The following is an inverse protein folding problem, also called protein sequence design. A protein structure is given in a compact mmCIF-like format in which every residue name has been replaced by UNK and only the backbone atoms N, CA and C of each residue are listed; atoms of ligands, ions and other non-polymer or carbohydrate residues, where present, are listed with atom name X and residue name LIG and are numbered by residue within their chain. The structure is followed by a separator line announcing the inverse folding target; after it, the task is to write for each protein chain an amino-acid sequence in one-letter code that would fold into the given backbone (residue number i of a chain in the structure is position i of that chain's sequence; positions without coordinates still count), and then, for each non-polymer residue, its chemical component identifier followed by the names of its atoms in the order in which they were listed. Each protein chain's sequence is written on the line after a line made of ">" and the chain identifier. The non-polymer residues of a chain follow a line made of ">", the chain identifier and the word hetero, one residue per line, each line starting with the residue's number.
data_IF_812548951634
#
_entry.id   IF_812548951634
#
_cell.length_a   1.000
_cell.length_b   1.000
_cell.length_c   1.000
_cell.angle_alpha   90.00
_cell.angle_beta   90.00
_cell.angle_gamma   90.00
#
_symmetry.space_group_name_H-M   'P 1'
#
loop_
_entity.id
_entity.type
_entity.pdbx_description
1 polymer ?
#
# COMPACT_ATOMS: atom_id res chain seq x y z
N UNK A 1 8.29 12.94 -5.65
CA UNK A 1 6.84 12.95 -4.58
C UNK A 1 5.90 13.78 -4.85
N UNK A 2 4.82 13.34 -4.50
CA UNK A 2 3.70 14.22 -5.64
C UNK A 2 3.15 15.33 -4.56
N UNK A 3 3.30 16.60 -5.46
CA UNK A 3 2.61 17.97 -5.42
C UNK A 3 1.07 17.36 -4.70
N UNK A 4 0.22 18.66 -4.19
CA UNK A 4 -1.13 18.39 -3.88
C UNK A 4 -2.03 17.80 -4.75
N UNK A 5 -1.71 18.70 -6.24
CA UNK A 5 -2.59 18.26 -7.44
C UNK A 5 -2.51 17.30 -8.00
N UNK A 6 -1.15 16.55 -7.94
CA UNK A 6 -1.09 14.80 -8.40
C UNK A 6 -1.75 14.00 -7.12
N UNK A 7 -1.64 14.53 -5.83
CA UNK A 7 -2.04 13.25 -5.02
C UNK A 7 -3.45 13.28 -4.87
N UNK A 8 -4.26 14.74 -4.86
CA UNK A 8 -5.58 15.43 -5.42
C UNK A 8 -6.15 14.18 -6.71
N UNK A 9 -5.47 14.24 -7.90
CA UNK A 9 -5.72 13.81 -9.27
C UNK A 9 -5.91 11.38 -8.62
N UNK A 10 -4.46 11.74 -8.18
CA UNK A 10 -4.39 9.74 -7.65
C UNK A 10 -5.62 9.52 -6.63
N UNK A 11 -5.97 10.00 -5.68
CA UNK A 11 -6.88 10.02 -4.78
C UNK A 11 -8.18 9.63 -5.41
N UNK A 12 -8.65 11.36 -6.33
CA UNK A 12 -9.80 10.74 -7.51
C UNK A 12 -10.02 9.42 -8.41
N UNK A 13 -8.42 9.40 -8.84
CA UNK A 13 -8.42 7.65 -9.64
C UNK A 13 -8.99 6.81 -9.23
N UNK A 14 -7.99 6.65 -7.76
CA UNK A 14 -8.17 5.57 -6.55
C UNK A 14 -9.90 5.23 -6.41
N UNK A 15 -10.11 6.49 -5.87
CA UNK A 15 -11.58 6.55 -5.28
C UNK A 15 -12.83 5.69 -6.51
N UNK A 16 -12.26 6.13 -8.01
CA UNK A 16 -13.50 5.84 -8.73
C UNK A 16 -13.03 4.41 -9.48
N UNK A 17 -12.03 3.79 -8.90
CA UNK A 17 -11.11 2.79 -9.47
C UNK A 17 -12.10 1.50 -8.33
N UNK A 18 -11.73 2.11 -7.26
CA UNK A 18 -13.00 1.77 -6.17
C UNK A 18 -14.26 1.68 -6.21
N UNK A 19 -15.21 2.86 -6.85
CA UNK A 19 -16.51 2.64 -6.66
C UNK A 19 -16.70 2.00 -8.08
N UNK A 20 -15.96 1.83 -9.26
CA UNK A 20 -16.01 1.18 -10.67
C UNK A 20 -16.20 -0.93 -9.60
N UNK A 21 -15.76 -0.88 -8.66
CA UNK A 21 -15.29 -2.36 -8.30
C UNK A 21 -14.03 -2.93 -8.31
N UNK A 22 -13.03 -2.49 -9.61
CA UNK A 22 -12.21 -3.12 -10.00
C UNK A 22 -11.11 -3.12 -8.80
N UNK A 23 -11.26 -2.20 -7.68
CA UNK A 23 -10.24 -2.03 -6.74
C UNK A 23 -10.37 -3.41 -5.84
N UNK A 24 -11.89 -3.60 -5.61
CA UNK A 24 -12.23 -4.79 -4.67
C UNK A 24 -11.66 -6.34 -5.64
N UNK A 25 -11.80 -6.55 -6.79
CA UNK A 25 -11.24 -7.40 -7.66
C UNK A 25 -9.90 -7.54 -7.15
N UNK A 26 -9.30 -6.91 -7.34
CA UNK A 26 -7.71 -6.57 -7.29
C UNK A 26 -7.54 -7.02 -5.46
N UNK A 27 -8.24 -6.81 -4.94
CA UNK A 27 -8.23 -7.66 -3.71
C UNK A 27 -8.64 -8.61 -3.11
N UNK A 28 -9.67 -9.07 -4.06
CA UNK A 28 -10.01 -10.64 -4.18
C UNK A 28 -8.74 -11.38 -5.00
N UNK A 29 -8.34 -11.29 -5.78
CA UNK A 29 -7.25 -11.49 -6.63
C UNK A 29 -6.32 -12.04 -5.76
N UNK A 30 -5.56 -10.82 -4.84
CA UNK A 30 -4.48 -11.08 -4.06
C UNK A 30 -5.16 -11.76 -2.96
N UNK A 31 -5.79 -11.65 -2.11
CA UNK A 31 -6.57 -13.43 -1.26
C UNK A 31 -6.49 -14.20 -1.71
N UNK A 32 -6.97 -14.42 -3.01
CA UNK A 32 -7.19 -16.12 -3.71
C UNK A 32 -5.60 -16.65 -3.83
N UNK A 33 -4.71 -15.97 -4.20
CA UNK A 33 -3.65 -16.39 -4.57
C UNK A 33 -2.70 -16.47 -3.48
N UNK A 34 -2.61 -15.55 -2.37
CA UNK A 34 -2.02 -15.50 -1.12
C UNK A 34 -2.56 -17.36 -0.26
N UNK A 35 -3.55 -17.41 -0.33
CA UNK A 35 -3.93 -18.43 0.50
C UNK A 35 -3.58 -19.88 -0.76
N UNK A 36 -3.54 -19.84 -2.02
CA UNK A 36 -3.34 -20.95 -3.18
C UNK A 36 -1.58 -20.85 -3.07
N UNK A 37 -0.86 -20.13 -2.27
CA UNK A 37 0.33 -20.28 -2.32
C UNK A 37 1.48 -19.67 -3.80
N UNK A 38 0.02 -18.63 -4.58
CA UNK A 38 1.01 -18.54 -5.58
C UNK A 38 1.16 -17.52 -5.46
N UNK A 39 1.33 -16.57 -4.85
CA UNK A 39 1.58 -15.02 -4.63
C UNK A 39 2.26 -14.78 -3.55
N UNK A 40 2.83 -15.68 -2.58
CA UNK A 40 3.68 -15.81 -1.39
C UNK A 40 4.34 -16.60 -0.64
N UNK A 41 5.44 -16.92 -0.06
CA UNK A 41 5.68 -18.12 0.20
C UNK A 41 7.05 -18.64 -0.36
N UNK A 42 7.11 -17.96 -1.35
CA UNK A 42 8.21 -18.40 -2.23
C UNK A 42 8.86 -17.81 -3.41
N UNK A 43 9.35 -17.51 -4.26
CA UNK A 43 9.83 -16.95 -5.46
C UNK A 43 9.29 -16.38 -6.57
N UNK A 44 7.92 -16.96 -6.48
CA UNK A 44 6.86 -16.32 -6.93
C UNK A 44 6.21 -15.30 -6.36
N UNK A 45 6.79 -14.56 -5.49
CA UNK A 45 6.15 -13.30 -4.94
C UNK A 45 7.03 -11.84 -5.01
N UNK A 46 8.00 -11.99 -5.58
CA UNK A 46 8.16 -10.75 -6.32
C UNK A 46 7.53 -10.55 -8.24
N UNK A 47 7.52 -11.47 -8.61
CA UNK A 47 7.32 -11.14 -10.16
C UNK A 47 5.79 -11.64 -10.28
N UNK A 48 4.79 -11.78 -9.19
CA UNK A 48 3.76 -12.35 -9.25
C UNK A 48 2.91 -10.51 -8.69
N UNK A 49 3.48 -10.37 -7.68
CA UNK A 49 3.51 -8.58 -7.22
C UNK A 49 3.83 -7.55 -8.41
N UNK A 50 5.00 -7.96 -8.98
CA UNK A 50 5.19 -7.17 -10.14
C UNK A 50 4.24 -6.81 -11.02
N UNK A 51 3.40 -8.06 -11.84
CA UNK A 51 2.69 -7.55 -12.78
C UNK A 51 1.33 -7.32 -11.93
N UNK A 52 0.94 -7.98 -10.88
CA UNK A 52 -0.12 -7.70 -10.03
C UNK A 52 -0.71 -5.77 -9.77
N UNK A 53 0.88 -5.29 -9.80
CA UNK A 53 0.98 -3.62 -9.53
C UNK A 53 0.86 -3.12 -10.72
N UNK A 54 1.65 -3.60 -12.18
CA UNK A 54 1.52 -3.25 -12.97
C UNK A 54 0.25 -3.58 -14.18
N UNK A 55 -0.43 -4.22 -13.72
CA UNK A 55 -2.03 -4.38 -14.29
C UNK A 55 -2.67 -3.54 -13.32
N UNK A 56 -2.42 -2.69 -12.42
CA UNK A 56 -3.23 -2.30 -11.21
C UNK A 56 -2.86 -0.68 -11.41
N UNK A 57 -1.95 -0.22 -11.94
CA UNK A 57 -1.26 1.00 -12.77
C UNK A 57 -2.25 1.14 -14.08
N UNK A 58 -2.30 0.57 -14.39
CA UNK A 58 -3.03 -0.16 -16.21
C UNK A 58 -4.51 0.36 -15.75
N UNK A 59 -5.25 -0.18 -15.06
CA UNK A 59 -7.11 -0.05 -14.68
C UNK A 59 -6.91 1.23 -13.81
N UNK A 60 -5.57 1.96 -12.78
CA UNK A 60 -5.99 2.88 -12.28
C UNK A 60 -5.84 4.05 -13.44
N UNK A 61 -4.75 4.08 -14.54
CA UNK A 61 -4.76 4.96 -16.03
C UNK A 61 -6.16 4.80 -16.69
N UNK A 62 -6.98 3.94 -16.76
CA UNK A 62 -8.34 4.40 -17.06
C UNK A 62 -9.30 5.41 -16.58
N UNK A 63 -8.88 5.78 -15.28
CA UNK A 63 -9.75 7.13 -15.01
C UNK A 63 -8.87 8.01 -15.08
N UNK A 64 -7.67 8.07 -14.86
CA UNK A 64 -6.81 9.39 -14.76
C UNK A 64 -5.37 8.96 -15.76
N UNK A 65 -4.99 9.20 -17.17
CA UNK A 65 -4.34 8.49 -17.93
C UNK A 65 -2.71 9.78 -17.45
N UNK A 66 -2.71 10.53 -16.57
CA UNK A 66 -2.37 11.22 -16.12
C UNK A 66 -1.20 10.97 -14.49
N UNK A 67 -2.10 10.12 -13.85
CA UNK A 67 -1.35 9.22 -12.53
C UNK A 67 -0.75 8.17 -12.99
N UNK A 68 0.10 7.78 -12.50
CA UNK A 68 1.29 7.05 -12.02
C UNK A 68 0.59 6.01 -10.74
N UNK A 69 1.03 4.85 -10.63
CA UNK A 69 1.29 4.24 -9.01
C UNK A 69 2.49 4.53 -8.16
N UNK A 70 1.87 5.33 -6.74
CA UNK A 70 3.07 6.28 -6.65
C UNK A 70 3.80 4.92 -5.39
N UNK A 71 5.32 4.97 -5.05
CA UNK A 71 5.71 4.43 -4.21
C UNK A 71 5.39 5.13 -2.54
N UNK A 72 5.60 3.75 -1.56
CA UNK A 72 5.79 4.49 -0.22
C UNK A 72 7.52 4.11 0.36
N UNK A 73 7.82 5.09 0.60
CA UNK A 73 9.15 5.11 1.18
C UNK A 73 9.50 4.72 2.57
N UNK A 74 9.03 3.90 3.14
CA UNK A 74 8.69 3.97 4.72
C UNK A 74 10.11 4.64 5.67
N UNK A 75 11.18 4.19 5.26
CA UNK A 75 12.69 4.60 5.79
C UNK A 75 12.04 6.31 5.96
N UNK A 76 11.46 7.08 5.51
CA UNK A 76 11.38 8.88 5.54
C UNK A 76 10.60 8.51 6.89
N UNK A 77 9.65 7.58 7.46
CA UNK A 77 8.78 7.60 8.34
C UNK A 77 9.69 6.63 10.27
N UNK A 78 10.75 5.79 9.70
CA UNK A 78 11.20 5.41 10.48
C UNK A 78 12.20 6.08 11.09
N UNK A 79 12.48 7.40 10.20
CA UNK A 79 13.67 8.29 10.74
C UNK A 79 13.01 9.38 11.61
N UNK A 80 11.81 9.10 12.46
CA UNK A 80 11.20 9.85 12.76
C UNK A 80 10.92 9.23 14.11
N UNK A 81 10.86 10.10 15.78
CA UNK A 81 11.20 9.67 17.05
C UNK A 81 10.20 8.91 17.19
N UNK A 82 8.80 8.68 16.29
CA UNK A 82 7.95 8.16 16.14
C UNK A 82 6.87 8.14 14.68
N UNK A 83 6.88 6.73 14.42
CA UNK A 83 6.70 6.61 12.86
C UNK A 83 5.34 6.79 13.01
N UNK A 84 4.36 6.62 14.06
CA UNK A 84 2.73 6.73 13.55
C UNK A 84 2.63 8.33 13.94
N UNK A 85 3.48 9.32 13.77
CA UNK A 85 3.32 10.64 13.98
C UNK A 85 3.86 11.30 13.04
N UNK A 86 3.95 10.61 11.56
CA UNK A 86 4.25 10.90 9.68
C UNK A 86 3.09 11.75 9.89
N UNK A 87 2.65 12.24 8.67
CA UNK A 87 1.90 12.98 7.70
C UNK A 87 1.12 11.80 7.37
N UNK A 88 1.65 10.66 6.34
CA UNK A 88 1.01 9.83 5.87
C UNK A 88 0.43 9.06 6.82
N UNK A 89 -0.42 9.63 8.02
CA UNK A 89 -1.35 8.88 8.97
C UNK A 89 -2.56 10.34 8.66
N UNK A 90 -2.73 11.13 8.36
CA UNK A 90 -3.11 12.17 7.93
C UNK A 90 -4.19 12.47 7.08
N UNK A 91 -5.54 13.45 7.05
CA UNK A 91 -6.38 13.22 6.02
C UNK A 91 -5.83 13.53 4.47
N UNK A 92 -4.87 14.57 4.29
CA UNK A 92 -4.13 14.76 3.22
C UNK A 92 -3.47 13.47 2.21
N UNK A 93 -3.70 12.43 3.40
CA UNK A 93 -2.81 11.06 2.71
C UNK A 93 -3.89 9.96 3.19
N UNK A 94 -3.39 9.01 3.84
CA UNK A 94 -4.41 7.46 3.96
C UNK A 94 -5.38 7.46 4.96
N UNK A 95 -5.19 8.84 5.44
CA UNK A 95 -6.44 8.86 6.46
C UNK A 95 -6.17 8.76 7.96
N UNK A 96 -6.83 9.30 9.16
CA UNK A 96 -6.92 9.02 10.38
C UNK A 96 -7.25 7.65 10.98
N UNK A 97 -6.56 7.47 11.68
CA UNK A 97 -7.14 6.14 12.48
C UNK A 97 -7.20 6.66 14.14
N UNK A 98 -8.66 6.26 14.72
CA UNK A 98 -9.03 6.54 16.22
C UNK A 98 -8.75 5.29 17.11
N UNK A 99 -9.09 5.16 18.22
CA UNK A 99 -8.91 4.09 19.24
C UNK A 99 -9.17 2.94 19.02
N UNK A 100 -10.15 2.69 18.04
CA UNK A 100 -10.71 1.32 17.90
C UNK A 100 -9.91 0.96 16.67
N UNK A 101 -8.95 1.67 15.93
CA UNK A 101 -8.30 1.31 14.30
C UNK A 101 -8.85 1.45 13.17
N UNK A 102 -10.75 2.12 13.17
CA UNK A 102 -11.01 1.99 11.68
C UNK A 102 -10.20 3.51 11.52
N UNK A 103 -9.90 3.28 9.80
CA UNK A 103 -10.22 4.63 9.37
C UNK A 103 -11.20 5.07 9.06
N UNK A 104 -11.15 6.52 9.53
CA UNK A 104 -12.33 7.09 9.82
C UNK A 104 -12.44 8.35 8.55
N UNK A 105 -11.31 9.34 8.53
CA UNK A 105 -10.89 10.20 7.11
C UNK A 105 -10.38 10.20 5.80
N UNK A 106 -10.48 11.47 5.87
CA UNK A 106 -9.58 11.47 4.42
C UNK A 106 -10.10 10.62 3.23
N UNK A 107 -9.33 10.55 1.80
CA UNK A 107 -10.09 9.65 0.94
C UNK A 107 -10.59 8.77 0.99
N UNK A 108 -10.09 7.42 2.45
CA UNK A 108 -10.45 6.21 2.27
C UNK A 108 -11.69 6.19 3.93
N UNK A 109 -11.73 7.26 4.03
CA UNK A 109 -12.52 6.74 5.65
C UNK A 109 -13.99 6.29 5.71
N UNK A 110 -14.45 5.91 4.21
CA UNK A 110 -15.71 5.45 3.44
C UNK A 110 -15.42 3.94 3.03
N UNK A 111 -14.28 3.46 3.14
CA UNK A 111 -13.92 2.39 2.17
C UNK A 111 -14.09 1.48 3.19
N UNK A 112 -14.98 0.21 2.89
CA UNK A 112 -14.90 -1.22 3.17
C UNK A 112 -14.17 -1.83 2.55
N UNK A 113 -13.40 -3.27 3.61
CA UNK A 113 -13.06 -4.05 2.86
C UNK A 113 -13.71 -5.15 2.11
N UNK A 114 -13.33 -6.30 0.95
CA UNK A 114 -14.42 -7.24 0.58
C UNK A 114 -14.31 -8.23 1.75
N UNK A 115 -16.26 -8.77 1.59
CA UNK A 115 -16.37 -9.86 2.36
C UNK A 115 -16.01 -11.07 2.36
N UNK A 116 -14.80 -11.16 2.71
CA UNK A 116 -14.29 -13.07 2.93
C UNK A 116 -15.17 -13.56 3.97
N UNK A 117 -15.99 -14.20 4.11
CA UNK A 117 -16.37 -15.02 4.66
C UNK A 117 -15.79 -16.15 4.56
N UNK A 118 -15.21 -16.68 5.74
CA UNK A 118 -14.68 -17.81 6.21
C UNK A 118 -15.26 -19.23 5.52
N UNK A 119 -16.39 -18.95 5.40
CA UNK A 119 -17.78 -19.84 4.87
C UNK A 119 -18.17 -19.79 3.45
N UNK A 120 -17.77 -19.08 2.48
CA UNK A 120 -18.29 -18.86 1.52
C UNK A 120 -16.88 -19.57 0.77
N UNK A 121 -17.52 -20.57 -0.38
CA UNK A 121 -16.62 -21.13 -1.25
C UNK A 121 -16.13 -20.07 -1.69
N UNK A 122 -14.39 -20.12 -2.19
CA UNK A 122 -14.03 -19.60 -2.92
C UNK A 122 -14.55 -19.74 -4.46
N UNK A 123 -15.58 -18.58 -4.82
CA UNK A 123 -15.78 -18.81 -6.55
C UNK A 123 -15.19 -19.56 -7.25
N UNK A 124 -15.67 -20.69 -7.58
CA UNK A 124 -15.30 -21.23 -8.81
C UNK A 124 -14.68 -20.44 -9.92
N UNK A 125 -13.56 -20.74 -10.71
CA UNK A 125 -13.50 -20.04 -11.82
C UNK A 125 -14.40 -20.66 -13.11
N UNK A 126 -15.23 -21.69 -13.29
CA UNK A 126 -15.70 -21.66 -14.38
C UNK A 126 -17.30 -21.09 -13.73
N UNK A 127 -17.71 -20.88 -12.57
CA UNK A 127 -18.84 -20.10 -11.81
C UNK A 127 -19.40 -18.85 -12.79
N UNK A 128 -20.81 -19.45 -13.56
CA UNK A 128 -21.55 -18.08 -14.11
C UNK A 128 -21.59 -16.53 -13.08
N UNK A 129 -21.74 -17.07 -11.82
CA UNK A 129 -21.94 -16.33 -10.64
C UNK A 129 -20.50 -15.66 -10.15
N UNK A 130 -19.34 -15.86 -11.09
CA UNK A 130 -18.54 -14.96 -10.90
C UNK A 130 -18.35 -13.50 -11.38
N UNK A 131 -19.26 -13.16 -12.40
CA UNK A 131 -19.89 -12.12 -13.12
C UNK A 131 -21.23 -11.67 -11.85
N UNK A 132 -21.59 -11.90 -10.72
CA UNK A 132 -22.92 -11.78 -9.40
C UNK A 132 -21.53 -10.81 -8.73
N UNK A 133 -20.91 -10.12 -8.63
CA UNK A 133 -20.02 -9.58 -8.06
C UNK A 133 -20.47 -9.11 -6.85
N UNK A 134 -21.95 -8.85 -6.74
CA UNK A 134 -22.89 -8.14 -5.36
C UNK A 134 -22.34 -9.14 -3.91
N UNK A 135 -21.73 -10.74 -4.04
CA UNK A 135 -21.20 -11.31 -2.89
C UNK A 135 -20.27 -11.05 -2.65
N UNK A 136 -19.23 -9.78 -3.13
CA UNK A 136 -17.85 -9.62 -2.48
C UNK A 136 -17.92 -8.37 -1.71
N UNK A 137 -19.23 -7.82 -1.85
CA UNK A 137 -19.45 -6.40 -1.18
C UNK A 137 -19.72 -6.56 0.31
N UNK A 138 -19.40 -5.90 1.63
CA UNK A 138 -19.97 -5.81 2.57
C UNK A 138 -19.38 -5.90 3.82
N UNK A 139 -17.39 -6.23 3.81
CA UNK A 139 -16.85 -5.47 4.29
C UNK A 139 -16.68 -4.65 5.82
N UNK A 140 -16.27 -4.98 6.61
CA UNK A 140 -16.07 -3.61 7.21
C UNK A 140 -15.40 -2.54 7.48
N UNK A 141 -15.57 -1.30 7.88
CA UNK A 141 -14.25 -0.29 7.51
C UNK A 141 -12.80 -0.93 7.88
N UNK A 142 -11.78 -0.25 6.96
CA UNK A 142 -10.46 -0.37 6.93
C UNK A 142 -9.82 -0.09 8.78
N UNK A 143 -9.11 -1.46 8.87
CA UNK A 143 -8.65 -1.61 10.30
C UNK A 143 -7.24 -1.61 10.63
N UNK A 144 -6.64 -0.15 10.83
CA UNK A 144 -5.37 -0.48 11.01
C UNK A 144 -4.50 -0.97 12.26
N UNK A 145 -4.36 -1.46 12.69
CA UNK A 145 -3.51 -1.91 14.35
C UNK A 145 -2.00 -1.52 14.77
N UNK A 146 -1.99 -0.59 14.48
CA UNK A 146 -0.35 -0.21 14.58
C UNK A 146 0.55 -1.16 15.58
N UNK A 147 1.79 -1.33 15.34
CA UNK A 147 2.78 -1.91 15.96
C UNK A 147 2.06 -2.98 16.66
N UNK A 148 1.71 -4.04 15.95
CA UNK A 148 1.35 -5.13 16.68
C UNK A 148 2.64 -6.00 17.19
N UNK A 149 3.56 -6.34 15.43
CA UNK A 149 4.27 -7.45 15.94
C UNK A 149 5.22 -6.70 14.46
N UNK A 150 5.52 -5.60 13.76
CA UNK A 150 6.60 -5.60 12.63
C UNK A 150 6.64 -4.25 13.01
N UNK A 151 7.78 -3.81 11.97
CA UNK A 151 8.36 -2.20 11.95
C UNK A 151 8.62 -1.92 10.04
N UNK A 152 8.93 -0.40 10.01
CA UNK A 152 9.52 -0.20 9.09
C UNK A 152 10.63 -0.55 8.44
N UNK A 153 10.98 -0.27 6.93
CA UNK A 153 12.21 -0.06 6.87
C UNK A 153 13.04 0.56 7.27
N UNK A 154 14.36 0.51 7.64
CA UNK A 154 15.64 1.30 7.72
C UNK A 154 16.54 0.96 6.28
N UNK A 155 17.66 1.82 6.59
CA UNK A 155 18.26 2.08 5.61
C UNK A 155 18.88 0.69 5.25
N UNK A 156 19.75 0.16 6.39
CA UNK A 156 20.33 -1.15 6.45
C UNK A 156 19.74 -2.06 6.00
N UNK A 157 18.18 -2.19 6.08
CA UNK A 157 17.36 -3.41 5.20
C UNK A 157 17.57 -3.44 3.90
N UNK A 158 17.21 -2.17 3.41
CA UNK A 158 17.22 -1.70 1.91
C UNK A 158 18.64 -1.73 1.06
N UNK A 159 19.74 -1.58 2.33
CA UNK A 159 20.99 -1.51 1.64
C UNK A 159 21.31 -2.93 1.75
N UNK A 160 21.03 -3.91 2.83
CA UNK A 160 20.98 -5.29 2.74
C UNK A 160 20.42 -6.40 1.51
N UNK A 161 19.29 -5.48 0.83
CA UNK A 161 18.60 -6.48 0.10
C UNK A 161 19.26 -6.00 -1.27
N UNK A 162 19.57 -4.48 -1.50
CA UNK A 162 20.33 -4.56 -2.77
C UNK A 162 21.92 -4.77 -3.10
N UNK A 163 22.41 -4.97 -1.80
CA UNK A 163 23.48 -5.57 -1.88
C UNK A 163 23.67 -7.07 -2.18
N UNK A 164 22.47 -7.65 -2.01
CA UNK A 164 22.56 -8.97 -2.12
C UNK A 164 22.68 -9.64 -3.25
N UNK A 165 23.74 -10.13 -3.36
CA UNK A 165 24.44 -10.93 -5.48
C UNK A 165 23.42 -12.12 -5.10
N UNK A 166 22.69 -12.82 -4.19
CA UNK A 166 22.17 -13.93 -4.34
C UNK A 166 20.58 -13.95 -4.34
N UNK A 167 20.47 -14.07 -5.74
CA UNK A 167 18.86 -14.69 -6.16
C UNK A 167 18.28 -15.58 -5.27
N UNK A 168 18.88 -16.29 -4.95
CA UNK A 168 17.99 -17.74 -3.72
C UNK A 168 17.87 -16.79 -2.60
N UNK A 169 18.76 -16.16 -1.86
CA UNK A 169 18.32 -14.84 -0.68
C UNK A 169 16.95 -14.08 -1.01
N UNK A 170 17.29 -13.62 -1.66
CA UNK A 170 16.30 -12.43 -2.25
C UNK A 170 15.12 -13.14 -2.56
N UNK A 171 15.04 -13.89 -3.20
CA UNK A 171 13.66 -14.62 -3.63
C UNK A 171 13.91 -16.00 -2.93
N UNK A 172 14.27 -16.13 -1.33
CA UNK A 172 14.03 -17.29 -0.58
C UNK A 172 12.59 -17.94 -0.42
N UNK A 173 11.96 -19.37 -0.32
CA UNK A 173 11.08 -19.56 0.59
C UNK A 173 11.19 -19.33 2.41
N UNK A 174 10.16 -18.16 2.26
CA UNK A 174 10.12 -18.78 4.21
C UNK A 174 9.84 -19.77 4.75
N UNK A 175 8.99 -20.63 4.27
CA UNK A 175 8.31 -21.85 4.52
C UNK A 175 9.22 -23.02 4.36
N UNK A 176 10.58 -23.13 4.21
CA UNK A 176 11.41 -23.86 3.54
C UNK A 176 12.00 -25.02 5.04
N UNK A 177 11.08 -26.01 4.65
CA UNK A 177 11.29 -27.39 5.73
C UNK A 177 12.40 -27.89 5.49
N UNK A 178 12.98 -29.10 6.50
CA UNK A 178 13.97 -29.96 6.75
C UNK A 178 14.22 -30.58 5.15
N UNK A 179 15.22 -30.54 4.81
CA UNK A 179 15.31 -30.95 3.45
C UNK A 179 15.83 -30.07 2.36
N UNK A 180 15.31 -29.17 2.12
CA UNK A 180 15.68 -27.95 1.59
C UNK A 180 16.90 -27.56 1.08
N UNK A 181 17.63 -27.39 0.31
CA UNK A 181 19.06 -27.05 -0.23
C UNK A 181 19.20 -25.45 -0.17
N UNK A 182 18.35 -24.67 0.04
CA UNK A 182 17.72 -23.06 -0.02
C UNK A 182 16.99 -23.16 1.18
N UNK A 183 17.85 -23.10 2.48
CA UNK A 183 17.17 -22.85 3.38
C UNK A 183 17.24 -21.51 3.69
N UNK A 184 16.79 -20.27 4.38
CA UNK A 184 16.26 -19.44 5.12
C UNK A 184 17.18 -19.50 6.03
N UNK A 185 18.38 -18.82 6.51
CA UNK A 185 19.14 -19.31 7.27
C UNK A 185 18.22 -17.89 8.67
N UNK A 186 17.65 -18.05 9.27
CA UNK A 186 17.04 -17.60 10.72
C UNK A 186 18.76 -16.96 11.42
N UNK A 187 19.39 -16.60 11.02
CA UNK A 187 20.42 -15.92 11.68
C UNK A 187 19.76 -14.81 12.25
N UNK A 188 20.51 -14.37 13.44
CA UNK A 188 20.07 -13.15 14.25
C UNK A 188 20.28 -11.71 13.66
N UNK A 189 20.47 -12.24 12.23
CA UNK A 189 20.65 -11.08 10.87
C UNK A 189 19.11 -10.57 10.27
N UNK A 190 19.53 -9.57 9.92
CA UNK A 190 17.98 -8.60 9.20
C UNK A 190 17.43 -9.60 7.87
N UNK A 191 15.94 -9.29 8.00
CA UNK A 191 15.32 -10.27 7.05
C UNK A 191 16.21 -9.50 5.30
N UNK A 192 17.24 -10.16 4.99
CA UNK A 192 17.70 -9.88 3.17
C UNK A 192 16.42 -10.96 2.27
N UNK A 193 15.48 -10.97 3.09
CA UNK A 193 14.45 -11.51 2.29
C UNK A 193 13.45 -10.55 1.81
N UNK A 194 12.89 -10.18 0.45
CA UNK A 194 12.19 -9.77 0.08
C UNK A 194 10.61 -9.38 0.41
N UNK A 195 10.45 -10.82 0.68
CA UNK A 195 8.92 -10.87 1.64
C UNK A 195 9.02 -10.49 2.71
N UNK A 196 10.14 -10.94 3.28
CA UNK A 196 9.94 -11.40 5.41
C UNK A 196 10.18 -9.30 5.30
N UNK A 197 10.70 -8.89 5.14
CA UNK A 197 10.98 -7.75 4.81
C UNK A 197 9.88 -6.77 4.58
N UNK A 198 9.24 -6.88 3.69
CA UNK A 198 8.03 -6.48 2.79
C UNK A 198 6.78 -7.26 4.12
N UNK A 199 6.69 -7.87 4.93
CA UNK A 199 5.68 -8.85 5.58
C UNK A 199 6.10 -7.68 6.92
N UNK A 200 6.76 -7.31 7.55
CA UNK A 200 7.62 -6.12 8.42
C UNK A 200 6.31 -5.40 8.44
N UNK A 201 6.46 -4.46 7.40
CA UNK A 201 5.51 -3.13 6.76
C UNK A 201 3.89 -3.47 7.02
N UNK A 202 3.78 -4.58 6.44
CA UNK A 202 2.29 -5.21 7.00
C UNK A 202 1.93 -5.32 8.01
N UNK A 203 2.69 -6.04 8.61
CA UNK A 203 2.12 -6.34 10.74
C UNK A 203 2.71 -5.25 11.09
N UNK A 204 3.40 -4.10 10.82
CA UNK A 204 3.44 -2.46 11.58
C UNK A 204 2.18 -1.92 11.17
N UNK A 205 1.84 -1.72 10.48
CA UNK A 205 0.42 -1.35 10.17
C UNK A 205 -1.07 -2.39 10.97
N UNK A 206 -0.88 -3.68 10.84
CA UNK A 206 -2.08 -4.50 11.31
C UNK A 206 -3.38 -4.52 10.99
N UNK A 207 -4.37 -4.90 11.47
CA UNK A 207 -5.36 -5.00 11.20
C UNK A 207 -5.58 -5.73 10.19
N UNK A 208 -6.55 -4.89 8.97
CA UNK A 208 -7.00 -5.53 8.03
C UNK A 208 -5.78 -5.71 6.87
N UNK A 209 -4.88 -5.09 7.27
CA UNK A 209 -3.23 -5.10 6.64
C UNK A 209 -1.89 -6.04 7.17
N UNK A 210 -2.08 -6.68 8.56
CA UNK A 210 -1.15 -7.46 8.80
C UNK A 210 -1.58 -8.73 8.24
N UNK A 211 -0.82 -9.70 8.66
CA UNK A 211 -1.01 -11.44 8.23
C UNK A 211 -2.12 -11.43 9.22
N UNK A 212 -2.91 -12.76 9.28
CA UNK A 212 -3.58 -13.10 9.86
C UNK A 212 -3.04 -13.51 11.23
N UNK A 213 -3.52 -13.47 12.28
CA UNK A 213 -2.99 -14.37 13.77
C UNK A 213 -2.22 -15.34 13.57
N UNK A 214 -1.54 -15.78 14.27
CA UNK A 214 -0.54 -17.01 14.05
C UNK A 214 -1.81 -18.71 14.42
N UNK A 215 -2.78 -18.17 14.85
CA UNK A 215 -3.90 -19.23 14.40
C UNK A 215 -4.74 -19.49 13.77
N UNK A 216 -4.61 -18.45 12.72
CA UNK A 216 -5.34 -18.05 11.17
C UNK A 216 -4.44 -18.87 10.44
N UNK A 217 -2.87 -18.32 10.81
CA UNK A 217 -1.98 -18.71 9.85
C UNK A 217 -1.97 -20.16 10.10
N UNK A 218 -2.17 -20.89 10.83
CA UNK A 218 -2.40 -22.39 11.11
C UNK A 218 -3.03 -22.80 10.13
N UNK A 219 -4.21 -22.64 10.20
CA UNK A 219 -5.50 -23.11 9.43
C UNK A 219 -5.06 -22.53 7.65
N UNK A 220 -4.14 -21.70 7.72
CA UNK A 220 -4.23 -21.24 6.03
C UNK A 220 -2.78 -21.42 5.30
N UNK A 221 -2.40 -22.38 6.22
CA UNK A 221 -0.80 -22.62 5.52
C UNK A 221 -1.53 -24.26 4.38
N UNK A 222 -0.71 -24.10 3.01
CA UNK A 222 -0.87 -25.12 2.88
C UNK A 222 0.26 -26.20 3.18
N UNK A 223 0.07 -27.28 3.20
CA UNK A 223 1.17 -28.36 3.16
C UNK A 223 2.41 -28.53 2.01
N UNK A 224 3.08 -27.91 2.21
CA UNK A 224 3.99 -27.84 1.06
C UNK A 224 3.95 -29.53 0.56
N UNK A 225 4.60 -29.91 -0.90
CA UNK A 225 5.06 -30.48 -1.25
C UNK A 225 6.04 -30.43 -2.36
N UNK A 226 7.62 -31.10 -2.53
CA UNK A 226 7.98 -31.89 -1.30
C UNK A 226 8.98 -31.56 -0.58
N UNK A 227 9.42 -30.46 -0.79
CA UNK A 227 10.49 -30.03 0.33
C UNK A 227 10.65 -28.19 0.56
N UNK A 228 10.32 -27.88 0.09
CA UNK A 228 10.83 -26.09 -0.28
C UNK A 228 9.69 -25.00 -0.47
N UNK A 229 8.94 -25.50 -1.15
CA UNK A 229 7.57 -24.21 -1.47
C UNK A 229 6.67 -25.10 -2.67
N UNK A 230 5.50 -24.71 -3.09
CA UNK A 230 4.30 -25.54 -3.70
C UNK A 230 4.79 -25.31 -5.38
N UNK A 231 4.46 -26.27 -6.31
CA UNK A 231 4.36 -25.83 -7.39
C UNK A 231 3.92 -24.36 -7.99
N UNK A 232 3.07 -23.84 -7.40
CA UNK A 232 3.28 -22.74 -8.11
C UNK A 232 4.05 -21.25 -8.31
N UNK A 233 5.19 -21.81 -7.48
CA UNK A 233 6.43 -21.23 -7.35
C UNK A 233 7.62 -21.76 -8.51
N UNK A 234 7.15 -22.36 -9.39
CA UNK A 234 8.40 -22.76 -10.60
C UNK A 234 7.97 -21.78 -11.39
N UNK A 235 9.35 -22.29 -12.01
CA UNK A 235 9.69 -20.68 -12.86
C UNK A 235 8.65 -20.92 -14.71
N UNK A 236 8.23 -22.00 -14.11
CA UNK A 236 7.53 -22.20 -15.79
C UNK A 236 6.25 -22.25 -15.56
N UNK A 237 5.83 -21.56 -14.34
CA UNK A 237 4.25 -22.02 -13.70
C UNK A 237 3.44 -20.90 -14.02
N UNK A 238 2.36 -20.79 -14.13
CA UNK A 238 1.33 -19.97 -14.60
C UNK A 238 1.41 -18.48 -13.31
N UNK A 239 1.51 -17.49 -13.32
CA UNK A 239 1.39 -16.46 -12.48
C UNK A 239 -0.78 -16.17 -13.00
N UNK A 240 -1.45 -16.77 -12.23
CA UNK A 240 -2.78 -16.41 -12.59
C UNK A 240 -2.99 -15.50 -11.54
N UNK A 241 -3.97 -14.35 -11.96
CA UNK A 241 -4.81 -14.99 -12.95
C UNK A 241 -4.54 -13.99 -14.37
N UNK A 242 -3.20 -13.61 -14.35
CA UNK A 242 -2.17 -12.91 -15.57
C UNK A 242 -2.22 -13.83 -16.98
N UNK A 243 -3.05 -13.05 -17.76
CA UNK A 243 -2.98 -13.45 -19.34
C UNK A 243 -2.42 -12.59 -20.49
N UNK A 244 -1.42 -13.19 -21.45
CA UNK A 244 -1.25 -11.92 -22.18
C UNK A 244 -2.19 -12.15 -23.65
N UNK A 245 -1.76 -10.87 -24.29
CA UNK A 245 -2.79 -10.45 -25.96
C UNK A 245 -3.40 -11.81 -26.29
N UNK A 246 -2.88 -12.74 -26.17
CA UNK A 246 -2.84 -14.21 -27.03
C UNK A 246 -4.14 -15.04 -26.04
N UNK A 247 -4.33 -14.27 -25.00
CA UNK A 247 -5.27 -15.22 -23.77
C UNK A 247 -4.25 -16.44 -23.68
N UNK A 248 -2.60 -16.21 -23.79
CA UNK A 248 -2.00 -17.38 -22.97
C UNK A 248 -1.33 -17.37 -21.54
N UNK A 249 -1.27 -18.49 -20.42
CA UNK A 249 -1.18 -17.97 -19.25
C UNK A 249 0.35 -17.08 -18.91
N UNK A 250 0.53 -15.87 -18.90
CA UNK A 250 1.59 -15.50 -18.04
C UNK A 250 2.74 -16.31 -17.14
N UNK A 251 4.04 -16.42 -17.59
CA UNK A 251 4.59 -17.28 -16.20
C UNK A 251 5.16 -16.72 -15.00
N UNK A 252 6.03 -17.35 -14.39
CA UNK A 252 6.91 -16.60 -13.13
C UNK A 252 8.18 -16.01 -14.01
N UNK A 253 8.54 -16.71 -15.18
CA UNK A 253 9.78 -16.36 -15.85
C UNK A 253 9.48 -15.04 -16.84
N UNK A 254 8.13 -14.33 -16.67
CA UNK A 254 8.08 -13.58 -17.74
C UNK A 254 7.96 -12.22 -16.45
N UNK A 255 7.42 -12.17 -15.23
CA UNK A 255 7.52 -11.01 -14.59
C UNK A 255 8.77 -10.77 -13.95
N UNK A 256 9.67 -11.67 -14.16
CA UNK A 256 11.43 -11.18 -14.38
C UNK A 256 12.04 -10.61 -15.41
N UNK A 257 11.42 -10.60 -16.59
CA UNK A 257 11.55 -9.92 -17.30
C UNK A 257 12.24 -8.57 -17.20
N UNK A 258 13.17 -7.76 -18.31
CA UNK A 258 13.63 -6.72 -17.85
C UNK A 258 12.29 -5.68 -19.12
N UNK A 259 11.40 -6.43 -19.54
CA UNK A 259 10.32 -5.41 -20.59
C UNK A 259 9.66 -4.79 -19.38
N UNK A 260 9.37 -5.22 -18.20
CA UNK A 260 8.60 -4.26 -17.53
C UNK A 260 9.63 -3.12 -17.11
N UNK A 261 11.29 -3.04 -17.18
CA UNK A 261 11.82 -2.12 -16.94
C UNK A 261 11.37 -1.16 -17.98
N UNK A 262 10.91 -1.47 -19.31
CA UNK A 262 10.70 -0.86 -20.03
C UNK A 262 9.38 0.65 -20.20
N UNK A 263 8.85 0.23 -19.63
CA UNK A 263 7.66 0.23 -19.34
C UNK A 263 7.31 1.40 -18.15
N UNK A 264 8.44 1.48 -17.54
CA UNK A 264 8.14 2.39 -16.02
C UNK A 264 9.63 2.69 -15.40
N UNK A 265 9.61 3.32 -14.70
CA UNK A 265 11.02 3.80 -13.90
C UNK A 265 10.40 4.25 -12.89
N UNK A 266 10.81 4.08 -11.72
CA UNK A 266 10.92 4.34 -10.24
C UNK A 266 11.51 6.30 -10.30
N UNK A 267 10.98 7.27 -9.60
CA UNK A 267 11.82 8.19 -9.20
C UNK A 267 12.75 8.14 -7.62
N UNK A 268 14.15 8.19 -7.84
CA UNK A 268 14.97 7.98 -7.03
C UNK A 268 14.46 8.46 -5.36
N UNK A 269 14.96 7.70 -4.44
CA UNK A 269 14.66 8.52 -3.07
C UNK A 269 14.73 9.58 -2.96
N UNK A 270 14.22 10.27 -2.11
CA UNK A 270 14.61 11.81 -1.73
C UNK A 270 16.21 12.25 -0.96
N UNK A 271 16.81 12.84 -1.69
CA UNK A 271 18.15 13.38 -0.52
C UNK A 271 17.82 14.87 -0.13
N UNK A 272 18.77 15.40 0.92
CA UNK A 272 18.94 16.25 1.22
C UNK A 272 20.79 16.99 1.10
N UNK A 273 20.44 18.19 1.37
CA UNK A 273 21.86 18.58 2.04
C UNK A 273 21.86 20.15 2.42
N UNK A 274 23.07 20.58 2.59
CA UNK A 274 22.70 21.60 3.86
C UNK A 274 22.35 22.58 2.65
N UNK A 275 22.14 22.87 1.47
CA UNK A 275 21.13 23.78 0.40
C UNK A 275 20.03 23.62 0.30
N UNK A 276 19.51 22.33 0.47
CA UNK A 276 17.99 21.54 0.04
C UNK A 276 17.81 20.91 1.45
N UNK A 277 17.33 21.55 2.60
CA UNK A 277 16.80 21.27 3.72
C UNK A 277 15.63 20.91 4.12
N UNK A 278 14.47 20.65 2.86
CA UNK A 278 13.07 20.43 2.25
C UNK A 278 13.10 19.08 1.99
N UNK A 279 14.11 18.53 1.36
CA UNK A 279 14.02 17.04 0.45
C UNK A 279 13.66 17.34 -1.11
N UNK A 280 13.45 18.61 -1.33
CA UNK A 280 12.75 18.83 -2.40
C UNK A 280 11.23 18.72 -2.58
N UNK A 281 10.49 18.69 -1.35
CA UNK A 281 9.09 18.47 -0.77
C UNK A 281 8.82 19.14 0.52
N UNK A 282 7.80 19.75 0.36
CA UNK A 282 6.69 20.78 1.49
C UNK A 282 6.34 19.31 2.83
N UNK A 283 6.89 18.07 2.03
CA UNK A 283 5.94 17.13 3.06
C UNK A 283 7.06 16.55 4.09
N UNK A 284 8.74 16.60 3.60
CA UNK A 284 9.67 16.45 3.96
C UNK A 284 10.60 16.84 4.32
N UNK A 285 11.29 16.90 5.50
CA UNK A 285 12.54 17.86 6.13
C UNK A 285 13.96 17.00 6.03
N UNK A 286 14.83 17.77 6.23
CA UNK A 286 15.92 16.89 6.41
C UNK A 286 17.10 17.03 7.77
N UNK A 287 16.74 15.90 7.94
CA UNK A 287 17.08 15.68 9.65
C UNK A 287 18.86 15.62 9.66
N UNK A 288 19.43 16.64 10.53
CA UNK A 288 20.68 17.11 10.71
C UNK A 288 21.05 16.72 11.96
N UNK A 289 19.95 16.35 13.15
CA UNK A 289 20.44 15.91 14.12
C UNK A 289 20.94 14.55 14.80
N UNK A 290 20.75 13.47 13.52
CA UNK A 290 20.96 12.50 14.11
C UNK A 290 22.02 11.58 13.00
N UNK A 291 23.01 12.91 12.32
CA UNK A 291 24.41 11.61 11.82
C UNK A 291 24.13 12.76 10.46
N UNK A 292 24.77 11.42 9.50
CA UNK A 292 24.38 11.72 8.29
C UNK A 292 23.60 12.78 8.01
N UNK A 293 23.53 13.40 7.18
CA UNK A 293 21.75 14.15 6.43
C UNK A 293 21.21 13.12 5.71
N UNK A 294 19.61 13.31 6.02
CA UNK A 294 18.61 11.90 5.52
C UNK A 294 17.63 13.29 5.76
N UNK A 295 16.91 12.54 4.71
CA UNK A 295 15.24 13.00 4.72
C UNK A 295 14.54 12.21 5.69
N UNK A 296 13.33 12.82 6.42
CA UNK A 296 12.57 12.35 7.06
C UNK A 296 10.82 12.56 6.34
N UNK A 297 9.99 12.11 6.80
CA UNK A 297 8.69 12.64 6.51
C UNK A 297 8.00 13.80 7.66
N UNK A 298 7.78 15.10 7.54
CA UNK A 298 7.25 15.79 8.50
C UNK A 298 6.02 15.18 9.59
N UNK A 299 5.98 15.88 10.59
CA UNK A 299 5.88 15.18 11.86
C UNK A 299 4.12 15.84 11.77
N UNK A 300 2.55 15.08 11.91
CA UNK A 300 1.66 15.63 12.33
C UNK A 300 1.36 16.60 13.47
N UNK A 301 0.61 17.47 13.43
CA UNK A 301 0.63 18.28 14.52
C UNK A 301 0.11 17.60 15.74
N UNK A 302 0.50 17.41 16.87
CA UNK A 302 0.44 17.01 18.34
C UNK A 302 1.37 15.51 18.38
N UNK A 303 2.07 15.35 17.36
CA UNK A 303 3.27 14.14 17.30
C UNK A 303 4.49 14.76 17.93
N UNK A 304 5.46 13.87 18.10
CA UNK A 304 6.82 14.25 19.00
C UNK A 304 7.74 14.23 17.85
N UNK A 305 8.40 16.17 17.78
CA UNK A 305 9.19 16.38 17.44
C UNK A 305 10.90 16.56 18.12
N UNK A 306 10.62 15.84 19.07
CA UNK A 306 11.61 15.89 20.00
C UNK A 306 13.13 14.86 19.20
N UNK A 307 14.09 15.45 19.43
CA UNK A 307 15.77 15.01 18.87
C UNK A 307 16.11 15.55 17.78
N UNK A 308 15.26 16.29 17.25
CA UNK A 308 15.50 17.45 15.95
C UNK A 308 15.96 18.84 16.66
N UNK A 309 17.66 19.06 17.19
CA UNK A 309 17.84 20.06 17.64
C UNK A 309 18.46 20.69 16.99
N UNK A 310 18.91 20.90 15.53
CA UNK A 310 19.50 21.78 14.44
C UNK A 310 18.68 22.76 13.60
N UNK A 311 17.67 23.02 14.38
CA UNK A 311 16.46 24.08 13.77
C UNK A 311 15.80 23.76 12.61
N UNK A 312 15.48 22.11 12.35
CA UNK A 312 14.95 21.13 11.05
C UNK A 312 13.35 21.70 11.55
N UNK A 313 12.82 21.81 10.28
CA UNK A 313 11.28 22.05 10.05
C UNK A 313 10.61 20.90 10.20
N UNK A 314 10.77 20.14 11.45
CA UNK A 314 10.07 19.43 11.21
C UNK A 314 8.59 18.79 11.44
N UNK A 315 8.13 20.25 11.68
CA UNK A 315 6.47 19.76 11.57
C UNK A 315 5.60 20.23 10.74
N UNK A 316 4.79 19.72 9.71
CA UNK A 316 3.66 20.05 9.28
C UNK A 316 2.40 21.32 9.17
N UNK A 317 2.39 21.76 8.75
CA UNK A 317 1.61 23.44 9.12
C UNK A 317 1.88 23.56 10.27
N UNK A 318 3.30 23.75 11.05
CA UNK A 318 2.91 23.97 12.23
C UNK A 318 4.65 24.30 12.83
N UNK A 319 4.75 24.28 13.89
CA UNK A 319 6.27 24.52 14.31
C UNK A 319 6.37 23.26 15.37
N UNK A 320 7.65 23.06 15.80
CA UNK A 320 7.96 22.05 17.36
C UNK A 320 8.09 23.02 18.33
N UNK A 321 7.37 23.06 19.72
CA UNK A 321 7.08 23.55 20.89
C UNK A 321 7.49 22.50 22.13
N UNK A 322 7.94 22.73 22.95
CA UNK A 322 8.25 22.08 23.88
C UNK A 322 8.15 20.14 23.35
N UNK A 323 9.11 19.91 22.57
CA UNK A 323 9.26 18.54 21.60
C UNK A 323 7.88 17.71 21.25
N UNK A 324 6.74 19.20 20.47
CA UNK A 324 5.33 18.64 20.58
C UNK A 324 5.07 19.52 18.92
N UNK A 325 4.77 19.10 18.09
CA UNK A 325 4.35 20.00 16.31
C UNK A 325 2.53 21.02 17.24
N UNK A 326 3.02 21.88 17.11
CA UNK A 326 2.26 22.94 17.37
C UNK A 326 1.34 23.49 16.04
N UNK A 327 0.57 23.71 16.34
CA UNK A 327 -0.22 24.70 15.11
C UNK A 327 0.49 26.23 15.03
N UNK A 328 1.11 26.56 13.44
CA UNK A 328 1.53 28.11 14.11
C UNK A 328 0.30 29.41 14.31
N UNK A 329 0.13 29.99 14.77
CA UNK A 329 -0.49 31.55 14.95
C UNK A 329 -0.59 32.15 13.63
N UNK A 330 -0.22 31.33 12.60
CA UNK A 330 -0.81 32.13 11.23
C UNK A 330 -1.89 31.32 10.87
N UNK A 331 -2.91 32.29 10.45
CA UNK A 331 -4.54 31.46 9.50
C UNK A 331 -3.57 31.47 8.15
N UNK A 332 -3.67 30.26 7.70
CA UNK A 332 -3.59 29.77 6.41
C UNK A 332 -5.45 29.62 5.89
N UNK A 333 -6.15 30.30 5.70
CA UNK A 333 -7.04 30.36 5.15
C UNK A 333 -6.85 29.32 3.98
N UNK A 334 -7.09 28.10 4.17
CA UNK A 334 -7.52 27.35 3.10
C UNK A 334 -8.98 27.68 1.59
N UNK A 335 -8.50 28.12 0.73
CA UNK A 335 -9.50 28.39 0.05
C UNK A 335 -10.45 27.16 -0.47
N UNK A 336 -10.06 26.26 -0.03
CA UNK A 336 -10.66 25.05 -0.67
C UNK A 336 -11.17 23.62 0.01
N UNK A 337 -11.53 24.64 1.38
CA UNK A 337 -12.44 23.80 1.95
C UNK A 337 -13.99 24.27 2.14
N UNK A 338 -14.51 24.95 1.59
CA UNK A 338 -15.82 25.17 0.85
C UNK A 338 -16.86 24.37 -0.26
N UNK A 339 -15.93 23.32 -0.50
CA UNK A 339 -16.99 22.62 -1.55
C UNK A 339 -17.25 21.01 -1.67
N UNK A 340 -16.50 20.63 -0.44
CA UNK A 340 -16.75 19.20 -0.61
C UNK A 340 -17.93 19.31 0.88
N UNK A 341 -19.17 18.56 0.74
CA UNK A 341 -20.33 18.88 1.82
C UNK A 341 -21.53 19.08 1.25
N UNK A 342 -21.92 19.21 0.23
CA UNK A 342 -23.49 19.81 0.05
C UNK A 342 -24.30 18.76 -1.14
N UNK A 343 -23.86 17.56 -1.34
CA UNK A 343 -24.85 16.01 -2.19
C UNK A 343 -25.49 16.21 -1.57
N UNK A 344 -26.54 17.17 -1.07
CA UNK A 344 -28.37 16.53 -1.10
C UNK A 344 -29.02 15.79 -2.18
N UNK A 345 -29.10 14.70 -2.34
CA UNK A 345 -29.49 14.22 -3.07
C UNK A 345 -31.09 13.99 -2.85
N UNK A 346 -31.62 15.36 -3.84
CA UNK A 346 -33.19 15.75 -3.80
C UNK A 346 -33.48 15.07 -4.81
N UNK A 347 -34.77 13.79 -4.71
CA UNK A 347 -35.20 13.24 -6.36
C UNK A 347 -36.58 14.63 -6.64
N UNK A 348 -36.12 14.55 -8.13
CA UNK A 348 -37.21 15.70 -8.49
C UNK A 348 -38.78 14.72 -8.83
N UNK A 349 -39.60 15.18 -8.06
CA UNK A 349 -41.07 15.04 -8.71
C UNK A 349 -41.63 16.21 -9.39
N UNK A 350 -42.37 15.30 -10.72
CA UNK A 350 -43.51 15.99 -11.65
C UNK A 350 -43.12 17.01 -12.59
N UNK A 351 -43.01 16.44 -13.58
CA UNK A 351 -43.31 17.11 -15.00
C UNK A 351 -44.97 16.83 -15.14
N UNK A 352 -45.73 17.43 -14.76
CA UNK A 352 -47.10 17.84 -15.21
C UNK A 352 -47.56 19.22 -15.49
N UNK A 353 -47.94 19.81 -16.88
CA UNK A 353 -48.46 20.93 -17.19
C UNK A 353 -48.10 21.18 -18.85
N UNK A 354 -48.70 20.87 -20.19
CA UNK A 354 -48.86 21.25 -21.14
C UNK A 354 -49.90 22.44 -21.02
N UNK A 355 -49.38 23.59 -21.86
CA UNK A 355 -49.81 24.77 -22.03
C UNK A 355 -50.86 24.93 -23.42
N UNK A 356 -51.64 25.53 -23.44
CA UNK A 356 -52.93 25.58 -24.38
C UNK A 356 -52.49 26.32 -25.50
N UNK A 357 -53.37 25.96 -26.69
CA UNK A 357 -53.35 26.64 -28.20
C UNK A 357 -54.73 26.52 -28.63
N UNK A 358 -55.88 27.46 -28.73
CA UNK A 358 -56.67 28.09 -29.48
C UNK A 358 -56.99 27.10 -30.62
N UNK A 359 -57.84 26.97 -30.97
CA UNK A 359 -59.17 27.29 -32.10
C UNK A 359 -60.39 26.27 -31.69
#
# INVERSE_FOLDING_TARGET
>A
MLSDNERTRYHNALRKLKNSQLYDRFAYWHYQYAQEGGAHQGPAFAPWHREFINRYEIALKEFDPTVSLPYWDSVLDQNLPNPLDSILWTDDFAGRTYDIGYVNTGSFGDWKTIAVNNRDPVPDKTDPEFQNYNRILGGTKIKRLFNTTGQLFTEEIVQGILTNNSIHRILTSPTAREGCSVKMRWTNELPYSLEVAHGTIHNYIGGDFGNPTPEEQENSYPQPSIFCHTPAHYLSNPMYPFYDENNLPLKNSDGLSNIYSEFYQYEPRPMCNEFTLNCGSKYLFCDRSHGLLRCASKIKLGGNCTGFTNGEDACFRGHCENGVCVAGGGSEFDPFQQEAWSSHFVPSSEDGGDMPGTK
#
